data_IF_344001141613
#
_entry.id   IF_344001141613
#
_cell.length_a   1.000
_cell.length_b   1.000
_cell.length_c   1.000
_cell.angle_alpha   90.00
_cell.angle_beta   90.00
_cell.angle_gamma   90.00
#
_symmetry.space_group_name_H-M   'P 1'
#
loop_
_entity.id
_entity.type
_entity.pdbx_description
1 polymer ?
#
# COMPACT_ATOMS: atom_id res chain seq x y z
N UNK A 1 13.32 -17.74 -13.05
CA UNK A 1 13.32 -16.99 -12.01
C UNK A 1 13.82 -17.59 -10.71
N UNK A 2 14.58 -17.18 -10.41
CA UNK A 2 15.90 -17.46 -9.56
C UNK A 2 14.89 -17.17 -7.99
N UNK A 3 15.41 -17.78 -6.86
CA UNK A 3 15.35 -17.41 -5.74
C UNK A 3 15.56 -15.81 -4.98
N UNK A 4 16.74 -15.13 -6.21
CA UNK A 4 17.28 -14.06 -5.67
C UNK A 4 16.19 -12.86 -6.48
N UNK A 5 15.81 -13.25 -7.75
CA UNK A 5 15.36 -12.64 -8.33
C UNK A 5 13.83 -12.28 -7.80
N UNK A 6 13.09 -13.64 -7.25
CA UNK A 6 11.93 -13.41 -6.81
C UNK A 6 11.83 -12.52 -5.15
N UNK A 7 12.90 -13.13 -4.39
CA UNK A 7 13.28 -11.84 -2.84
C UNK A 7 13.47 -10.46 -3.36
N UNK A 8 13.81 -10.03 -4.86
CA UNK A 8 14.07 -8.91 -4.64
C UNK A 8 13.07 -8.06 -5.19
N UNK A 9 12.36 -8.82 -6.23
CA UNK A 9 11.15 -8.39 -6.68
C UNK A 9 9.73 -8.44 -5.24
N UNK A 10 10.03 -9.30 -4.42
CA UNK A 10 9.05 -9.19 -3.50
C UNK A 10 9.76 -8.09 -2.13
N UNK A 11 10.85 -7.75 -2.05
CA UNK A 11 11.22 -6.45 -1.13
C UNK A 11 10.99 -4.93 -2.15
N UNK A 12 11.42 -5.02 -3.35
CA UNK A 12 10.38 -3.99 -4.22
C UNK A 12 9.10 -3.43 -4.11
N UNK A 13 8.06 -4.62 -3.98
CA UNK A 13 6.59 -4.57 -3.71
C UNK A 13 6.58 -3.98 -2.29
N UNK A 14 6.96 -4.88 -1.48
CA UNK A 14 7.16 -4.65 0.02
C UNK A 14 7.51 -3.11 -0.02
N UNK A 15 8.53 -2.41 -0.24
CA UNK A 15 8.92 -0.99 -0.29
C UNK A 15 8.17 0.03 -0.87
N UNK A 16 6.98 -0.10 -1.77
CA UNK A 16 6.36 0.19 -2.51
C UNK A 16 4.78 0.42 -1.88
N UNK A 17 4.48 -0.59 -1.20
CA UNK A 17 3.63 -0.62 -0.47
C UNK A 17 3.42 0.08 1.19
N UNK A 18 4.54 0.30 1.68
CA UNK A 18 4.90 0.95 3.27
C UNK A 18 4.88 2.01 3.02
N UNK A 19 5.19 2.54 2.29
CA UNK A 19 5.42 4.20 2.24
C UNK A 19 3.69 4.86 2.18
N UNK A 20 3.42 4.19 1.44
CA UNK A 20 1.31 4.54 1.19
C UNK A 20 0.60 4.02 2.01
N UNK A 21 0.82 3.45 2.90
CA UNK A 21 0.45 2.61 4.08
C UNK A 21 0.60 4.29 4.52
N UNK A 22 1.97 4.05 5.60
CA UNK A 22 2.20 5.38 6.60
C UNK A 22 1.55 6.78 6.20
N UNK A 23 1.71 7.23 4.79
CA UNK A 23 0.76 7.92 4.27
C UNK A 23 -0.51 8.65 4.97
N UNK A 24 -1.62 7.25 4.42
CA UNK A 24 -2.79 6.74 4.61
C UNK A 24 -3.19 7.08 5.98
N UNK A 25 -2.32 6.07 7.24
CA UNK A 25 -2.35 6.64 8.45
C UNK A 25 -1.96 7.92 9.07
N UNK A 26 -1.10 8.85 8.91
CA UNK A 26 -0.70 10.20 9.09
C UNK A 26 -1.98 10.78 8.63
N UNK A 27 -2.63 10.98 7.51
CA UNK A 27 -3.73 11.30 6.99
C UNK A 27 -5.21 10.73 7.64
N UNK A 28 -4.97 9.99 8.13
CA UNK A 28 -6.49 9.56 8.75
C UNK A 28 -6.33 9.47 10.94
N UNK A 29 -5.22 9.77 10.55
CA UNK A 29 -5.19 10.57 12.08
C UNK A 29 -4.99 12.04 12.46
N UNK A 30 -5.00 12.66 11.32
CA UNK A 30 -4.89 14.18 10.77
C UNK A 30 -6.33 14.34 11.00
N UNK A 31 -7.46 13.13 10.83
CA UNK A 31 -8.80 13.79 10.80
C UNK A 31 -9.46 13.31 12.23
N UNK A 32 -8.81 13.14 13.32
CA UNK A 32 -9.32 12.55 14.53
C UNK A 32 -9.01 13.33 15.73
N UNK A 33 -10.38 14.88 15.95
CA UNK A 33 -9.86 15.44 16.89
C UNK A 33 -11.43 16.59 16.66
N UNK A 34 -11.65 16.67 18.21
CA UNK A 34 -13.07 17.53 18.43
C UNK A 34 -13.42 18.84 17.48
N UNK A 35 -12.39 18.85 16.89
CA UNK A 35 -12.09 20.56 15.83
C UNK A 35 -12.41 19.89 14.62
N UNK A 36 -12.39 18.69 14.01
CA UNK A 36 -12.18 18.58 12.74
C UNK A 36 -13.31 18.72 11.76
N UNK A 37 -12.89 19.29 10.61
CA UNK A 37 -14.16 19.00 9.90
C UNK A 37 -14.18 17.74 8.97
N UNK A 38 -15.72 17.51 8.59
CA UNK A 38 -15.62 16.80 8.11
C UNK A 38 -15.24 16.33 6.32
N UNK A 39 -14.74 14.98 5.94
CA UNK A 39 -14.78 14.88 4.67
C UNK A 39 -15.77 15.02 3.63
N UNK A 40 -15.57 16.21 2.93
CA UNK A 40 -17.02 16.35 2.06
C UNK A 40 -16.34 15.54 0.84
N UNK A 41 -17.58 14.71 0.29
CA UNK A 41 -17.27 13.98 -1.38
C UNK A 41 -17.19 15.30 -2.19
N UNK A 42 -16.07 14.81 -2.93
CA UNK A 42 -15.54 16.34 -4.10
C UNK A 42 -14.96 16.96 -3.59
N UNK A 43 -14.84 17.04 -2.29
CA UNK A 43 -13.45 18.07 -1.98
C UNK A 43 -12.46 17.78 -2.39
N UNK A 44 -11.13 18.83 -2.37
CA UNK A 44 -9.76 18.24 -3.06
C UNK A 44 -9.34 17.17 -1.80
N UNK A 45 -9.68 17.45 -0.78
CA UNK A 45 -9.36 16.27 0.96
C UNK A 45 -9.79 14.78 0.11
N UNK A 46 -10.80 14.96 -0.28
CA UNK A 46 -11.84 13.76 -0.65
C UNK A 46 -11.25 12.59 -1.75
N UNK A 47 -10.24 13.62 -2.53
CA UNK A 47 -10.31 13.25 -4.29
C UNK A 47 -8.61 12.70 -3.66
N UNK A 48 -7.92 13.14 -2.79
CA UNK A 48 -6.65 13.17 -2.21
C UNK A 48 -6.67 11.82 -1.62
N UNK A 49 -7.42 11.46 -0.16
CA UNK A 49 -7.76 10.44 0.33
C UNK A 49 -7.78 9.55 -0.70
N UNK A 50 -9.38 9.43 -2.20
CA UNK A 50 -9.57 8.54 -2.94
C UNK A 50 -8.15 8.07 -3.71
N UNK A 51 -7.34 8.72 -4.35
CA UNK A 51 -6.00 8.88 -4.81
C UNK A 51 -4.89 7.74 -3.87
N UNK A 52 -4.47 8.35 -2.94
CA UNK A 52 -3.69 7.84 -2.09
C UNK A 52 -4.26 6.48 -1.70
N UNK A 53 -5.42 5.77 -1.12
CA UNK A 53 -5.87 4.70 -1.35
C UNK A 53 -5.82 3.90 -2.60
N UNK A 54 -6.37 4.17 -3.66
CA UNK A 54 -5.96 3.60 -4.87
C UNK A 54 -4.83 3.31 -5.21
N UNK A 55 -3.58 3.62 -5.03
CA UNK A 55 -2.39 3.86 -5.16
C UNK A 55 -1.79 2.42 -4.16
N UNK A 56 -2.41 2.70 -2.62
CA UNK A 56 -1.88 2.01 -1.54
C UNK A 56 -2.68 0.29 -2.04
N UNK A 57 -3.66 0.48 -2.41
CA UNK A 57 -4.27 -1.21 -2.81
C UNK A 57 -3.37 -1.60 -4.16
N UNK A 58 -3.36 -0.70 -5.17
CA UNK A 58 -2.60 -1.28 -5.95
C UNK A 58 -1.42 -1.94 -5.91
N UNK A 59 -0.69 -1.26 -4.58
CA UNK A 59 0.74 -1.62 -4.37
C UNK A 59 0.42 -2.60 -3.82
N UNK A 60 -0.22 -2.58 -2.88
CA UNK A 60 -0.57 -3.91 -1.89
C UNK A 60 -0.71 -5.05 -3.05
N UNK A 61 -1.88 -5.40 -3.74
CA UNK A 61 -1.72 -6.64 -4.60
C UNK A 61 -0.47 -6.74 -5.56
N UNK A 62 0.36 -6.11 -5.80
CA UNK A 62 1.45 -6.43 -6.13
C UNK A 62 2.51 -7.19 -5.25
N UNK A 63 2.25 -6.41 -3.93
CA UNK A 63 3.11 -7.22 -2.77
C UNK A 63 2.49 -8.70 -2.32
N UNK A 64 1.20 -8.82 -2.48
CA UNK A 64 0.46 -9.92 -2.17
C UNK A 64 1.06 -11.28 -3.04
N UNK A 65 1.01 -10.42 -4.63
CA UNK A 65 1.75 -11.43 -5.67
C UNK A 65 3.04 -11.77 -5.86
N UNK A 66 3.91 -10.92 -5.68
CA UNK A 66 5.32 -11.02 -4.94
C UNK A 66 5.29 -11.77 -4.30
N UNK A 67 5.08 -11.70 -3.08
CA UNK A 67 4.99 -12.76 -1.66
C UNK A 67 4.48 -14.08 -1.97
N UNK A 68 3.65 -14.73 -2.67
CA UNK A 68 2.99 -15.70 -3.12
C UNK A 68 3.86 -16.57 -3.99
N UNK A 69 4.35 -15.47 -4.90
CA UNK A 69 5.82 -16.34 -6.00
C UNK A 69 6.82 -16.28 -5.41
N UNK A 70 7.04 -15.74 -4.18
CA UNK A 70 8.95 -16.16 -3.52
C UNK A 70 8.35 -16.77 -2.94
N UNK A 71 7.26 -17.47 -2.04
CA UNK A 71 6.90 -18.74 -0.92
C UNK A 71 7.16 -19.61 -1.95
N UNK A 72 6.40 -19.78 -2.90
CA UNK A 72 6.20 -20.22 -3.70
C UNK A 72 7.52 -21.23 -4.68
N UNK A 73 8.60 -20.12 -5.12
CA UNK A 73 9.77 -20.78 -5.27
C UNK A 73 10.88 -20.96 -4.03
N UNK A 74 10.19 -20.72 -3.44
CA UNK A 74 11.54 -21.26 -1.62
C UNK A 74 10.65 -22.65 -1.60
N UNK A 75 9.58 -23.32 -2.02
CA UNK A 75 9.24 -24.64 -1.54
C UNK A 75 9.01 -24.80 -2.64
N UNK A 76 9.47 -25.61 -4.03
CA UNK A 76 9.01 -26.05 -4.76
C UNK A 76 8.81 -27.38 -4.35
N UNK A 77 7.48 -28.14 -4.65
CA UNK A 77 6.93 -29.33 -4.35
C UNK A 77 8.37 -30.31 -5.20
#
# INVERSE_FOLDING_TARGET
>A
MTCESLRREYVEALNAWIPLEDQLKELALSHIGPDVKPIIAGSPEFEEWGQLIERRDAAFDRYIVAQRAYYAGRHPD
#
